data_IF_186073467953
#
_entry.id   IF_186073467953
#
_cell.length_a   1.000
_cell.length_b   1.000
_cell.length_c   1.000
_cell.angle_alpha   90.00
_cell.angle_beta   90.00
_cell.angle_gamma   90.00
#
_symmetry.space_group_name_H-M   'P 1'
#
loop_
_entity.id
_entity.type
_entity.pdbx_description
1 polymer ?
#
# COMPACT_ATOMS: atom_id res chain seq x y z
N UNK A 1 18.73 -6.91 7.41
CA UNK A 1 17.49 -6.50 8.48
C UNK A 1 17.74 -4.71 8.37
N UNK A 2 16.55 -3.93 7.74
CA UNK A 2 16.62 -2.77 8.28
C UNK A 2 16.71 -1.94 9.38
N UNK A 3 17.14 -1.56 10.38
CA UNK A 3 17.00 -1.38 11.55
C UNK A 3 16.18 0.14 11.69
N UNK A 4 14.92 0.21 11.64
CA UNK A 4 14.70 1.31 11.99
C UNK A 4 14.30 1.78 13.53
N UNK A 5 14.58 2.42 14.53
CA UNK A 5 15.00 2.45 15.86
C UNK A 5 13.36 2.67 16.46
N UNK A 6 12.31 3.05 15.44
CA UNK A 6 11.27 3.78 15.63
C UNK A 6 9.95 2.75 15.24
N UNK A 7 9.97 1.21 15.31
CA UNK A 7 8.69 0.69 14.87
C UNK A 7 7.95 1.08 15.70
N UNK A 8 7.09 2.09 16.68
CA UNK A 8 5.97 2.37 17.03
C UNK A 8 5.38 2.71 16.68
N UNK A 9 5.29 2.82 15.33
CA UNK A 9 4.22 3.63 14.57
C UNK A 9 4.84 3.28 12.68
N UNK A 10 3.26 3.15 12.23
CA UNK A 10 3.39 2.59 10.77
C UNK A 10 3.98 3.29 9.70
N UNK A 11 3.48 4.34 9.54
CA UNK A 11 3.90 5.24 8.85
C UNK A 11 5.68 5.37 8.31
N UNK A 12 6.72 5.40 9.24
CA UNK A 12 7.92 5.59 8.97
C UNK A 12 8.12 3.99 8.27
N UNK A 13 8.07 2.95 8.95
CA UNK A 13 8.37 1.68 8.34
C UNK A 13 7.78 1.54 7.16
N UNK A 14 6.94 2.15 6.75
CA UNK A 14 5.87 2.07 5.23
C UNK A 14 7.03 2.99 4.34
N UNK A 15 7.33 4.09 4.40
CA UNK A 15 8.67 4.77 3.88
C UNK A 15 9.83 4.67 3.77
N UNK A 16 10.54 3.62 5.09
CA UNK A 16 11.90 3.14 4.60
C UNK A 16 11.68 2.14 3.95
N UNK A 17 10.93 1.42 3.72
CA UNK A 17 10.47 0.62 2.70
C UNK A 17 10.24 0.40 1.21
N UNK A 18 9.55 1.90 0.98
CA UNK A 18 9.41 2.55 0.14
C UNK A 18 10.92 3.27 -0.85
N UNK A 19 11.88 3.54 0.50
CA UNK A 19 12.89 4.44 -0.09
C UNK A 19 13.69 3.38 -0.50
N UNK A 20 13.68 2.04 -0.03
CA UNK A 20 14.70 0.92 -0.25
C UNK A 20 14.40 0.22 -1.51
N UNK A 21 13.12 0.18 -2.21
CA UNK A 21 12.28 -0.14 -3.17
C UNK A 21 13.03 0.20 -4.09
N UNK A 22 12.44 1.95 -3.80
CA UNK A 22 13.21 2.94 -4.89
C UNK A 22 14.84 2.83 -4.90
N UNK A 23 15.83 2.92 -4.14
CA UNK A 23 16.71 2.30 -4.31
C UNK A 23 17.31 1.66 -5.51
N UNK A 24 16.48 0.21 -4.92
CA UNK A 24 16.83 -0.63 -5.84
C UNK A 24 16.15 -0.75 -7.15
N UNK A 25 15.44 0.43 -7.60
CA UNK A 25 14.78 0.47 -8.92
C UNK A 25 13.53 -1.13 -9.26
N UNK A 26 12.64 -1.03 -7.76
CA UNK A 26 11.53 -2.19 -8.09
C UNK A 26 10.71 -1.13 -8.22
N UNK A 27 9.87 -1.70 -9.49
CA UNK A 27 8.58 -0.59 -10.23
C UNK A 27 7.39 -0.51 -9.26
N UNK A 28 7.47 -1.68 -8.28
CA UNK A 28 6.01 -1.93 -7.80
C UNK A 28 6.60 -2.67 -5.80
N UNK A 29 6.02 -2.22 -5.00
CA UNK A 29 5.84 -3.00 -3.42
C UNK A 29 4.88 -3.45 -3.42
N UNK A 30 4.57 -4.42 -2.71
CA UNK A 30 3.11 -5.02 -2.50
C UNK A 30 3.21 -4.51 -0.52
N UNK A 31 2.46 -4.12 0.19
CA UNK A 31 2.14 -4.25 1.69
C UNK A 31 1.48 -5.54 1.67
N UNK A 32 1.34 -6.46 2.88
CA UNK A 32 0.53 -6.98 3.26
C UNK A 32 0.38 -7.62 4.74
N UNK A 33 -0.48 -7.45 5.42
CA UNK A 33 -0.39 -7.81 6.61
C UNK A 33 -0.16 -9.11 7.10
N UNK A 34 0.52 -10.29 8.01
CA UNK A 34 0.29 -10.78 8.30
C UNK A 34 0.08 -12.16 8.66
N UNK A 35 -1.05 -11.64 8.98
CA UNK A 35 -2.43 -12.32 8.92
C UNK A 35 -3.19 -12.93 7.50
N UNK A 36 -2.13 -12.03 6.58
CA UNK A 36 -3.07 -12.25 4.95
C UNK A 36 -2.31 -13.48 4.67
N UNK A 37 -2.55 -14.52 3.69
CA UNK A 37 -1.81 -15.51 2.74
C UNK A 37 -2.73 -14.76 1.37
N UNK A 38 -1.61 -14.27 0.88
CA UNK A 38 -1.65 -13.58 -0.66
C UNK A 38 -1.00 -15.17 -1.46
N UNK A 39 -2.15 -15.85 -2.04
CA UNK A 39 -1.69 -16.66 -3.46
C UNK A 39 -1.26 -16.38 -4.62
N UNK A 40 -0.43 -16.50 -5.31
CA UNK A 40 0.40 -16.40 -6.68
C UNK A 40 -0.70 -15.43 -7.61
N UNK A 41 -1.92 -16.27 -7.39
CA UNK A 41 -2.92 -15.62 -8.51
C UNK A 41 -4.09 -14.98 -8.10
N UNK A 42 -4.01 -14.32 -7.15
CA UNK A 42 -4.25 -13.05 -6.41
C UNK A 42 -3.26 -12.15 -6.83
N UNK A 43 -2.05 -12.41 -6.15
CA UNK A 43 -0.44 -11.46 -6.73
C UNK A 43 -0.80 -10.81 -8.58
N UNK A 44 -0.87 -11.75 -9.17
CA UNK A 44 -0.57 -12.26 -10.45
C UNK A 44 -2.20 -11.08 -11.40
N UNK A 45 -3.66 -11.39 -10.44
CA UNK A 45 -4.13 -10.37 -10.41
C UNK A 45 -4.42 -8.89 -10.24
N UNK A 46 -3.50 -8.96 -8.74
CA UNK A 46 -3.56 -7.09 -8.25
C UNK A 46 -2.39 -6.53 -9.52
N UNK A 47 -1.40 -7.33 -10.12
CA UNK A 47 -0.04 -7.09 -11.01
C UNK A 47 -1.16 -6.51 -12.36
N UNK A 48 -2.16 -7.14 -13.05
CA UNK A 48 -2.95 -7.11 -14.00
C UNK A 48 -3.89 -5.63 -14.24
N UNK A 49 -4.42 -5.70 -12.88
CA UNK A 49 -5.17 -4.30 -12.75
C UNK A 49 -4.03 -2.75 -12.51
N UNK A 50 -2.80 -3.10 -12.51
CA UNK A 50 -1.52 -1.65 -12.61
C UNK A 50 -1.42 -1.49 -13.57
N UNK A 51 -1.91 -0.22 -13.73
CA UNK A 51 -1.44 0.38 -15.75
C UNK A 51 -0.62 1.70 -14.87
N UNK A 52 0.20 2.57 -15.98
CA UNK A 52 0.77 3.88 -15.72
C UNK A 52 0.21 4.50 -15.10
N UNK A 53 -1.57 4.28 -14.81
CA UNK A 53 -2.11 5.73 -14.27
C UNK A 53 -2.63 5.19 -12.71
N UNK A 54 -2.23 3.87 -12.48
CA UNK A 54 -2.41 3.47 -11.09
C UNK A 54 -1.94 3.45 -10.28
N UNK A 55 -1.82 3.81 -8.97
CA UNK A 55 -1.03 4.72 -7.27
C UNK A 55 -1.16 3.01 -6.54
N UNK A 56 -2.44 2.93 -6.57
CA UNK A 56 -2.23 1.49 -5.74
C UNK A 56 -3.46 0.57 -5.79
N UNK A 57 -3.19 -0.48 -6.05
CA UNK A 57 -3.93 -1.59 -6.08
C UNK A 57 -4.40 -2.78 -4.90
N UNK A 58 -5.65 -3.01 -4.42
CA UNK A 58 -5.41 -3.78 -3.34
C UNK A 58 -6.87 -4.45 -3.60
N UNK A 59 -7.37 -5.30 -3.33
CA UNK A 59 -8.78 -6.77 -3.01
C UNK A 59 -9.76 -5.99 -2.42
N UNK A 60 -10.84 -6.35 -2.60
CA UNK A 60 -12.12 -5.67 -1.91
C UNK A 60 -12.04 -7.05 -0.56
N UNK A 61 -11.57 -7.04 0.41
CA UNK A 61 -11.66 -7.50 1.65
C UNK A 61 -13.06 -7.14 2.18
N UNK A 62 -13.37 -8.26 3.08
CA UNK A 62 -14.51 -7.63 3.94
C UNK A 62 -14.42 -6.76 4.83
N UNK A 63 -15.71 -5.93 4.97
CA UNK A 63 -15.90 -4.28 4.96
C UNK A 63 -15.64 -3.40 4.12
N UNK A 64 -15.13 -3.59 2.94
CA UNK A 64 -15.13 -2.47 1.65
C UNK A 64 -16.41 -2.49 1.13
N UNK A 65 -16.45 -1.17 0.71
CA UNK A 65 -17.65 -0.92 0.31
C UNK A 65 -17.59 -0.61 -1.03
N UNK A 66 -17.21 -1.62 -2.23
CA UNK A 66 -16.69 -1.29 -3.63
C UNK A 66 -17.91 -1.42 -4.49
N UNK A 67 -17.91 -0.20 -5.18
CA UNK A 67 -18.82 0.15 -6.69
C UNK A 67 -17.51 0.12 -7.36
N UNK A 68 -17.97 0.00 -8.97
CA UNK A 68 -16.91 0.45 -10.31
C UNK A 68 -17.37 2.02 -10.69
N UNK A 69 -16.03 2.56 -10.83
CA UNK A 69 -16.01 3.80 -11.60
C UNK A 69 -14.85 4.56 -10.20
N UNK A 70 -15.30 6.22 -10.85
CA UNK A 70 -15.04 7.01 -9.35
C UNK A 70 -15.54 6.93 -8.73
N UNK A 71 -14.97 7.14 -7.50
CA UNK A 71 -15.69 6.87 -6.28
C UNK A 71 -14.86 8.14 -5.10
N UNK A 72 -15.72 8.65 -4.46
CA UNK A 72 -14.71 9.17 -2.93
C UNK A 72 -14.10 8.44 -2.29
N UNK A 73 -12.90 8.70 -1.97
CA UNK A 73 -11.77 7.82 -0.52
C UNK A 73 -12.58 8.14 -0.02
N UNK A 74 -12.43 7.09 1.03
CA UNK A 74 -12.41 6.76 2.33
C UNK A 74 -12.32 5.79 3.15
N UNK A 75 -12.04 5.31 4.12
CA UNK A 75 -11.33 3.61 4.55
C UNK A 75 -12.29 2.46 4.20
N UNK A 76 -13.26 2.84 3.56
CA UNK A 76 -14.16 2.00 3.40
C UNK A 76 -14.18 1.38 1.38
N UNK A 77 -13.94 2.49 1.07
CA UNK A 77 -13.50 2.25 -0.97
C UNK A 77 -12.18 2.42 -1.29
N UNK A 78 -11.76 2.53 -0.37
CA UNK A 78 -9.89 2.67 -0.31
C UNK A 78 -9.02 1.11 -0.31
N UNK A 79 -8.33 1.61 -1.72
CA UNK A 79 -7.20 -0.09 -0.90
C UNK A 79 -6.70 0.24 0.48
N UNK A 80 -6.70 -1.33 1.31
CA UNK A 80 -5.89 -1.42 2.70
C UNK A 80 -4.61 -2.12 2.44
N UNK A 81 -3.51 -1.57 3.17
CA UNK A 81 -2.56 -1.90 3.08
C UNK A 81 -2.30 -3.42 4.19
N UNK A 82 -3.81 -4.05 4.13
CA UNK A 82 -3.85 -5.80 4.22
C UNK A 82 -3.61 -6.27 3.34
N UNK A 83 -3.93 -5.88 2.13
CA UNK A 83 -3.29 -6.20 1.04
C UNK A 83 -3.10 -4.94 -0.33
N UNK A 84 -1.76 -4.22 -0.56
CA UNK A 84 -1.93 -3.32 -1.34
C UNK A 84 -0.38 -3.40 -2.26
N UNK A 85 -1.10 -3.55 -3.70
CA UNK A 85 0.33 -2.80 -4.68
C UNK A 85 0.33 -1.92 -5.14
N UNK A 86 1.57 -0.97 -4.39
CA UNK A 86 1.57 0.21 -4.90
C UNK A 86 3.10 0.22 -5.84
N UNK A 87 2.44 1.68 -6.51
CA UNK A 87 3.02 1.85 -7.72
C UNK A 87 4.67 2.86 -7.20
N UNK A 88 5.59 2.37 -6.88
CA UNK A 88 6.83 2.86 -6.18
C UNK A 88 6.95 4.17 -6.59
N UNK A 89 7.22 4.46 -8.41
CA UNK A 89 7.36 5.89 -8.82
C UNK A 89 6.95 6.78 -8.03
N UNK A 90 5.05 6.57 -8.54
CA UNK A 90 4.20 7.48 -7.65
C UNK A 90 4.13 7.96 -6.35
N UNK A 91 4.13 6.66 -5.58
CA UNK A 91 3.93 6.49 -3.83
C UNK A 91 5.63 7.68 -3.48
N UNK A 92 6.36 7.14 -4.03
CA UNK A 92 7.59 7.64 -3.33
C UNK A 92 7.63 9.91 -3.63
N UNK A 93 6.81 10.38 -4.60
CA UNK A 93 6.52 11.75 -4.77
C UNK A 93 5.69 12.26 -3.28
N UNK A 94 4.77 11.68 -3.01
CA UNK A 94 4.38 11.86 -1.35
C UNK A 94 5.06 11.28 -0.46
N UNK A 95 5.01 9.78 0.25
CA UNK A 95 5.11 8.89 0.64
C UNK A 95 3.89 8.83 1.33
N UNK A 96 3.64 7.58 2.26
CA UNK A 96 2.56 7.77 3.42
C UNK A 96 2.86 8.82 4.22
N UNK A 97 1.41 9.98 4.73
CA UNK A 97 1.45 10.46 5.48
C UNK A 97 1.53 10.30 6.90
N UNK A 98 2.39 11.33 7.36
CA UNK A 98 2.65 10.83 8.71
C UNK A 98 1.22 11.04 9.74
N UNK A 99 0.23 12.19 9.37
CA UNK A 99 -1.36 12.11 9.99
C UNK A 99 -1.67 10.24 10.02
N UNK A 100 -1.74 9.77 8.96
CA UNK A 100 -2.06 8.11 8.95
C UNK A 100 -1.33 7.64 10.40
N UNK A 101 -1.01 7.65 11.09
CA UNK A 101 -0.73 7.18 12.54
C UNK A 101 -1.62 8.08 13.48
N UNK A 102 -2.37 8.79 12.74
CA UNK A 102 -3.06 9.51 14.21
C UNK A 102 -2.40 11.04 14.67
N UNK A 103 -2.91 11.72 15.09
CA UNK A 103 -2.87 12.70 15.81
C UNK A 103 -2.78 12.48 17.51
N UNK A 104 -1.68 12.87 18.13
CA UNK A 104 -1.17 13.07 19.52
C UNK A 104 -2.48 13.86 20.03
N UNK A 105 -2.75 12.42 21.14
CA UNK A 105 -3.57 12.98 22.53
C UNK A 105 -3.04 13.78 23.17
#
# INVERSE_FOLDING_TARGET
>A
VLHVPVWGAFVPALNTLLGEAQRRGFRYILYQSLEVHCHRLVLRQLLNHSTTDTLVVGPVLEGHVFSEGEQPLNGRSSPWNTLALWSTRKLALTGFLHIADGMPQ
#
